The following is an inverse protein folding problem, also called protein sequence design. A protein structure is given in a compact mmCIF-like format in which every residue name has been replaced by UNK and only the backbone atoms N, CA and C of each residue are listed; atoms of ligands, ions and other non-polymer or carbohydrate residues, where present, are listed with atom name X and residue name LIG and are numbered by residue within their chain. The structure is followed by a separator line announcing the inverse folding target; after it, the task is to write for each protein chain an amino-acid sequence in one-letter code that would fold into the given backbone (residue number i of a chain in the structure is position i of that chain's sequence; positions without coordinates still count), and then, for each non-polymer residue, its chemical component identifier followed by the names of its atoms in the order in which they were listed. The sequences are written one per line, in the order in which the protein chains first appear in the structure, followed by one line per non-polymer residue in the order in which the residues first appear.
data_IF_811048708709
#
_entry.id   IF_811048708709
#
_cell.length_a   1.000
_cell.length_b   1.000
_cell.length_c   1.000
_cell.angle_alpha   90.00
_cell.angle_beta   90.00
_cell.angle_gamma   90.00
#
_symmetry.space_group_name_H-M   'P 1'
#
loop_
_entity.id
_entity.type
_entity.pdbx_description
1 polymer ?
#
# COMPACT_ATOMS: atom_id res chain seq x y z
N UNK A 1 0.03 24.31 15.96
CA UNK A 1 -0.82 23.12 15.82
C UNK A 1 0.57 21.58 16.16
N UNK A 2 0.31 21.00 16.70
CA UNK A 2 1.86 19.88 17.07
C UNK A 2 1.53 19.44 15.71
N UNK A 3 2.41 19.71 14.90
CA UNK A 3 3.06 18.58 13.42
C UNK A 3 2.96 16.93 13.90
N UNK A 4 2.30 16.53 13.62
CA UNK A 4 2.57 14.94 13.73
C UNK A 4 3.30 14.48 12.70
N UNK A 5 4.62 13.89 13.19
CA UNK A 5 5.16 13.08 12.28
C UNK A 5 5.00 11.83 11.89
N UNK A 6 4.38 11.77 11.06
CA UNK A 6 3.37 10.40 10.25
C UNK A 6 3.56 11.13 8.46
N UNK A 7 3.48 9.46 7.92
CA UNK A 7 3.61 9.84 6.54
C UNK A 7 2.69 8.27 6.04
N UNK A 8 1.97 8.79 5.26
CA UNK A 8 0.93 7.93 4.72
C UNK A 8 1.47 7.49 3.68
N UNK A 9 1.60 6.17 3.26
CA UNK A 9 1.74 5.38 1.87
C UNK A 9 0.97 4.57 1.40
N UNK A 10 0.34 4.60 0.45
CA UNK A 10 -0.82 3.76 -0.26
C UNK A 10 -0.17 2.97 -1.46
N UNK A 11 0.54 2.17 -1.57
CA UNK A 11 1.31 1.74 -3.00
C UNK A 11 0.06 1.23 -4.01
N UNK A 12 -0.79 0.49 -3.30
CA UNK A 12 -2.32 -0.46 -4.26
C UNK A 12 -3.51 0.58 -3.72
N UNK A 13 -3.39 1.65 -4.31
CA UNK A 13 -4.63 3.17 -4.24
C UNK A 13 -5.29 3.23 -5.20
N UNK A 14 -4.85 2.65 -6.64
CA UNK A 14 -5.36 2.71 -8.16
C UNK A 14 -5.32 1.18 -8.79
N UNK A 15 -6.60 0.76 -9.68
CA UNK A 15 -6.42 0.10 -10.54
C UNK A 15 -6.32 0.34 -12.05
N UNK A 16 -5.92 1.66 -12.18
CA UNK A 16 -5.62 1.82 -13.55
C UNK A 16 -4.39 1.39 -14.04
N UNK A 17 -4.33 1.31 -15.70
CA UNK A 17 -3.43 0.63 -16.54
C UNK A 17 -2.95 2.01 -17.18
N UNK A 18 -1.59 2.08 -17.80
CA UNK A 18 -1.32 3.13 -18.57
C UNK A 18 -1.68 2.51 -20.15
N UNK A 19 -1.85 3.40 -20.79
CA UNK A 19 -2.99 3.16 -22.38
C UNK A 19 -1.40 2.28 -22.88
N UNK A 20 0.00 2.73 -22.78
CA UNK A 20 0.34 1.33 -23.55
C UNK A 20 0.72 0.03 -22.96
N UNK A 21 0.67 -0.25 -21.66
CA UNK A 21 0.16 -1.38 -21.63
C UNK A 21 -1.22 -1.83 -21.90
N UNK A 22 -2.01 -1.48 -22.39
CA UNK A 22 -3.30 -2.00 -22.92
C UNK A 22 -3.49 -3.00 -23.39
N UNK A 23 -2.55 -3.13 -24.48
CA UNK A 23 -2.48 -4.78 -25.36
C UNK A 23 -1.78 -5.45 -24.54
N UNK A 24 -1.21 -5.96 -23.03
CA UNK A 24 -0.93 -6.96 -22.93
C UNK A 24 -2.09 -7.55 -21.73
N UNK A 25 -3.21 -6.48 -21.50
CA UNK A 25 -4.16 -7.70 -20.88
C UNK A 25 -5.34 -7.77 -21.83
N UNK A 26 -5.75 -8.93 -22.02
CA UNK A 26 -6.96 -9.13 -22.89
C UNK A 26 -8.48 -9.21 -21.63
N UNK A 27 -9.31 -9.39 -22.08
CA UNK A 27 -10.58 -8.79 -21.83
C UNK A 27 -10.89 -9.70 -20.17
N UNK A 28 -10.72 -10.77 -20.21
CA UNK A 28 -10.93 -11.98 -18.58
C UNK A 28 -9.70 -10.68 -17.62
N UNK A 29 -8.09 -10.44 -18.24
CA UNK A 29 -7.84 -9.64 -17.06
C UNK A 29 -7.58 -8.16 -17.15
N UNK A 30 -8.67 -7.89 -17.56
CA UNK A 30 -8.90 -6.28 -17.37
C UNK A 30 -10.22 -6.55 -16.57
N UNK A 31 -11.17 -7.43 -16.36
CA UNK A 31 -12.15 -7.70 -15.36
C UNK A 31 -11.61 -7.89 -14.61
N UNK A 32 -10.43 -8.06 -14.02
CA UNK A 32 -9.67 -7.86 -12.79
C UNK A 32 -9.16 -6.44 -12.31
N UNK A 33 -9.31 -5.78 -12.97
CA UNK A 33 -9.16 -4.52 -12.67
C UNK A 33 -10.42 -4.03 -11.17
N UNK A 34 -11.25 -4.06 -11.70
CA UNK A 34 -12.49 -4.29 -10.46
C UNK A 34 -12.48 -5.27 -9.56
N UNK A 35 -11.53 -5.59 -9.20
CA UNK A 35 -11.15 -6.91 -7.85
C UNK A 35 -9.53 -6.47 -7.26
N UNK A 36 -9.62 -6.99 -6.17
CA UNK A 36 -9.07 -6.97 -5.32
C UNK A 36 -7.27 -7.14 -5.43
N UNK A 37 -7.30 -8.12 -6.57
CA UNK A 37 -6.01 -8.51 -7.38
C UNK A 37 -5.14 -7.31 -7.96
N UNK A 38 -6.08 -6.32 -8.61
CA UNK A 38 -5.75 -4.68 -8.83
C UNK A 38 -5.04 -3.81 -8.08
N UNK A 39 -5.92 -3.61 -6.73
CA UNK A 39 -5.74 -3.04 -6.16
C UNK A 39 -6.50 -3.11 -4.74
N UNK A 40 -6.27 -1.97 -3.48
CA UNK A 40 -6.71 -2.22 -2.16
C UNK A 40 -7.99 -1.45 -2.55
N UNK A 41 -9.30 -1.83 -2.52
CA UNK A 41 -10.30 -0.90 -2.68
C UNK A 41 -10.47 -0.70 -1.35
N UNK A 42 -10.94 0.90 -0.95
CA UNK A 42 -11.25 1.93 -0.39
C UNK A 42 -9.84 2.65 0.54
N UNK A 43 -8.76 2.10 0.04
CA UNK A 43 -7.79 2.77 0.78
C UNK A 43 -7.10 4.16 0.59
N UNK A 44 -7.33 4.49 -0.75
CA UNK A 44 -7.26 5.31 -0.93
C UNK A 44 -7.93 6.72 -0.43
N UNK A 45 -9.28 6.27 -0.60
CA UNK A 45 -10.53 7.39 0.36
C UNK A 45 -10.23 7.32 2.21
N UNK A 46 -9.63 6.21 2.86
CA UNK A 46 -8.89 5.81 3.74
C UNK A 46 -8.07 7.26 4.49
N UNK A 47 -7.06 6.62 3.18
CA UNK A 47 -5.72 7.68 3.49
C UNK A 47 -6.08 8.93 3.21
N UNK A 48 -7.01 9.41 2.32
CA UNK A 48 -6.81 10.80 2.14
C UNK A 48 -7.95 11.11 3.75
N UNK A 49 -8.91 10.76 3.88
CA UNK A 49 -9.74 11.00 5.44
C UNK A 49 -8.61 10.73 6.71
N UNK A 50 -7.58 9.92 6.95
CA UNK A 50 -6.67 10.28 7.84
C UNK A 50 -6.05 11.01 7.38
N UNK A 51 -5.29 11.66 6.48
CA UNK A 51 -4.10 12.51 6.31
C UNK A 51 -4.97 13.96 6.51
N UNK A 52 -6.05 14.84 6.12
CA UNK A 52 -6.90 15.46 6.34
C UNK A 52 -7.24 15.78 8.19
N UNK A 53 -7.28 14.48 8.78
CA UNK A 53 -8.07 14.45 10.32
C UNK A 53 -6.52 14.54 11.04
N UNK A 54 -5.66 13.67 10.23
CA UNK A 54 -4.38 13.94 10.97
C UNK A 54 -3.06 15.18 11.13
N UNK A 55 -3.75 15.96 9.59
CA UNK A 55 -2.53 16.74 8.87
C UNK A 55 -1.08 15.91 8.43
N UNK A 56 -1.44 15.16 7.90
CA UNK A 56 -0.15 14.37 7.47
C UNK A 56 -0.21 14.21 6.22
N UNK A 57 1.39 13.92 5.50
CA UNK A 57 1.37 13.72 4.02
C UNK A 57 0.69 12.47 4.02
N UNK A 58 0.31 12.26 2.26
CA UNK A 58 -0.26 10.86 1.79
C UNK A 58 0.17 10.76 0.54
N UNK A 59 1.10 9.49 -0.02
CA UNK A 59 1.41 9.38 -1.15
C UNK A 59 0.81 7.80 -1.55
N UNK A 60 0.38 8.34 -3.19
CA UNK A 60 -0.55 7.47 -3.34
C UNK A 60 -0.17 6.73 -5.08
N UNK A 61 0.38 5.13 -4.72
CA UNK A 61 -0.17 4.41 -6.29
C UNK A 61 -1.28 4.72 -7.20
N UNK A 62 -0.23 5.16 -7.95
CA UNK A 62 -1.23 6.24 -9.72
C UNK A 62 -1.79 4.54 -10.04
N UNK A 63 -1.25 3.79 -10.30
CA UNK A 63 -1.65 2.45 -11.23
C UNK A 63 -1.63 1.26 -10.40
N UNK A 64 -2.44 0.34 -11.08
CA UNK A 64 -2.75 -0.84 -10.92
C UNK A 64 -1.68 -1.92 -10.17
N UNK A 65 -1.70 -2.22 -8.82
CA UNK A 65 -0.54 -3.68 -8.90
C UNK A 65 -0.18 -4.65 -9.80
N UNK A 66 -1.53 -4.69 -10.59
CA UNK A 66 -1.28 -5.50 -11.55
C UNK A 66 -0.15 -5.31 -12.65
N UNK A 67 -0.02 -4.04 -13.41
CA UNK A 67 1.06 -3.19 -14.08
C UNK A 67 2.58 -3.36 -13.26
N UNK A 68 2.95 -3.32 -12.56
CA UNK A 68 3.82 -3.35 -11.52
C UNK A 68 3.24 -3.11 -10.06
N UNK A 69 4.02 -4.28 -8.65
CA UNK A 69 3.77 -3.81 -7.07
C UNK A 69 4.34 -3.02 -6.40
N UNK A 70 4.12 -2.21 -6.36
CA UNK A 70 5.39 -1.05 -5.96
C UNK A 70 5.54 -1.25 -4.03
N UNK A 71 4.97 -1.98 -3.73
CA UNK A 71 5.28 -2.72 -2.16
C UNK A 71 6.25 -4.26 -2.52
N UNK A 72 6.65 -4.57 -3.42
CA UNK A 72 7.94 -5.30 -3.73
C UNK A 72 9.50 -4.79 -4.09
N UNK A 73 10.21 -5.57 -4.10
CA UNK A 73 11.47 -4.96 -4.33
C UNK A 73 11.68 -5.59 -5.62
N UNK A 74 12.78 -4.77 -6.80
CA UNK A 74 12.45 -5.07 -8.35
C UNK A 74 13.07 -5.96 -8.54
N UNK A 75 14.10 -7.20 -7.49
CA UNK A 75 14.44 -8.46 -7.94
C UNK A 75 13.32 -9.65 -7.23
N UNK A 76 12.10 -8.73 -7.15
CA UNK A 76 10.65 -10.12 -6.53
C UNK A 76 10.14 -10.54 -7.97
N UNK A 77 10.12 -11.85 -7.76
CA UNK A 77 8.88 -12.59 -8.76
C UNK A 77 7.70 -12.07 -8.66
N UNK A 78 7.38 -11.46 -7.83
CA UNK A 78 5.79 -11.02 -7.23
C UNK A 78 5.99 -9.36 -7.92
N UNK A 79 6.97 -8.98 -8.37
CA UNK A 79 6.81 -7.32 -8.83
C UNK A 79 5.89 -7.44 -10.22
N UNK A 80 5.70 -8.13 -10.92
CA UNK A 80 5.36 -8.31 -12.43
C UNK A 80 3.83 -9.06 -11.91
N UNK A 81 2.57 -8.71 -12.00
CA UNK A 81 1.37 -9.87 -12.74
C UNK A 81 1.90 -10.91 -14.02
N UNK A 82 1.05 -11.86 -13.88
CA UNK A 82 1.48 -12.54 -15.15
C UNK A 82 1.31 -12.01 -16.67
N UNK A 83 0.04 -10.83 -16.88
CA UNK A 83 0.30 -10.09 -17.82
C UNK A 83 1.43 -9.30 -17.97
N UNK A 84 1.98 -8.51 -17.31
CA UNK A 84 2.95 -7.69 -17.61
C UNK A 84 4.04 -8.19 -17.40
N UNK A 85 4.47 -9.24 -16.71
CA UNK A 85 5.56 -10.50 -17.06
C UNK A 85 6.18 -10.94 -18.73
N UNK A 86 5.12 -10.77 -19.50
CA UNK A 86 5.43 -10.84 -20.86
C UNK A 86 5.37 -9.32 -21.65
N UNK A 87 5.41 -7.96 -20.76
CA UNK A 87 5.69 -7.14 -21.71
C UNK A 87 7.54 -7.09 -22.06
N UNK A 88 7.33 -6.14 -23.12
CA UNK A 88 9.12 -6.31 -23.36
C UNK A 88 9.89 -5.19 -22.01
N UNK A 89 11.05 -5.43 -22.54
CA UNK A 89 12.10 -4.84 -21.79
C UNK A 89 11.95 -3.33 -21.49
N UNK A 90 11.83 -2.88 -22.95
CA UNK A 90 11.45 -1.23 -22.83
C UNK A 90 10.66 -0.78 -22.14
N UNK A 91 9.31 -1.73 -21.92
CA UNK A 91 8.03 -1.31 -21.24
C UNK A 91 8.03 -1.49 -19.64
N UNK A 92 8.60 -2.25 -19.66
CA UNK A 92 8.92 -2.61 -17.99
C UNK A 92 10.09 -1.75 -17.63
N UNK A 93 11.08 -1.08 -17.92
CA UNK A 93 12.31 -0.14 -17.40
C UNK A 93 11.48 1.33 -17.55
N UNK A 94 10.29 1.43 -18.50
CA UNK A 94 9.38 2.30 -18.55
C UNK A 94 8.68 2.39 -17.92
N UNK A 95 7.74 1.55 -17.05
CA UNK A 95 6.91 1.55 -16.00
C UNK A 95 7.70 1.92 -14.60
N UNK A 96 9.19 0.89 -14.75
CA UNK A 96 10.24 1.35 -13.38
C UNK A 96 10.70 2.52 -13.18
N UNK A 97 11.01 3.17 -14.63
CA UNK A 97 11.38 4.71 -14.22
C UNK A 97 9.77 5.93 -13.49
N UNK A 98 8.92 5.34 -14.47
CA UNK A 98 7.69 6.45 -14.51
C UNK A 98 6.73 6.20 -13.10
N UNK A 99 6.98 5.11 -12.67
CA UNK A 99 5.73 4.66 -11.57
C UNK A 99 6.71 4.32 -10.54
N UNK A 100 7.67 3.33 -10.08
CA UNK A 100 8.67 2.49 -9.40
C UNK A 100 9.12 3.32 -8.65
N UNK A 101 10.21 4.11 -9.51
CA UNK A 101 11.41 4.70 -9.25
C UNK A 101 10.36 6.24 -8.79
N UNK A 102 9.72 7.13 -9.75
CA UNK A 102 8.91 8.11 -8.81
C UNK A 102 8.32 7.85 -8.21
N UNK A 103 7.26 6.96 -7.29
CA UNK A 103 6.74 6.81 -6.09
C UNK A 103 7.69 6.79 -5.08
N UNK A 104 8.70 5.87 -5.46
CA UNK A 104 9.74 6.26 -4.53
C UNK A 104 10.63 6.89 -3.93
N UNK A 105 10.93 8.10 -5.20
CA UNK A 105 11.32 9.39 -4.73
C UNK A 105 10.58 10.17 -3.86
N UNK A 106 9.68 10.01 -4.50
CA UNK A 106 8.82 11.27 -3.83
C UNK A 106 8.50 10.60 -2.13
N UNK A 107 8.25 9.44 -2.43
CA UNK A 107 7.68 9.14 -0.39
C UNK A 107 9.30 9.37 0.44
N UNK A 108 10.58 9.25 -0.66
CA UNK A 108 11.83 9.38 0.33
C UNK A 108 12.24 10.83 0.34
N UNK A 109 11.67 12.22 -0.48
CA UNK A 109 11.77 13.05 -0.40
C UNK A 109 10.64 13.57 1.18
N UNK A 110 9.85 13.36 0.84
CA UNK A 110 8.59 13.48 1.98
C UNK A 110 9.26 12.89 3.57
N UNK A 111 9.81 11.80 3.52
CA UNK A 111 10.28 11.18 4.87
C UNK A 111 11.49 11.82 5.28
N UNK A 112 12.69 12.59 4.25
CA UNK A 112 13.70 12.81 4.59
C UNK A 112 13.65 14.61 4.91
N UNK A 113 11.97 15.21 4.64
CA UNK A 113 11.31 16.36 5.29
C UNK A 113 11.12 16.50 6.51
N UNK A 114 10.42 15.13 6.85
CA UNK A 114 10.11 15.08 8.10
C UNK A 114 10.94 14.58 9.66
N UNK A 115 11.99 14.02 8.97
CA UNK A 115 13.21 13.19 9.84
C UNK A 115 13.84 14.30 9.94
N UNK A 116 13.64 15.26 9.59
CA UNK A 116 14.58 16.42 9.57
C UNK A 116 14.02 17.37 10.68
N UNK A 117 12.52 17.36 11.43
CA UNK A 117 11.39 17.67 12.46
C UNK A 117 11.65 17.13 13.66
N UNK A 118 11.93 15.53 13.28
CA UNK A 118 11.81 14.54 14.25
C UNK A 118 11.76 13.10 13.98
N UNK A 119 11.37 12.42 14.85
CA UNK A 119 11.00 10.99 14.68
C UNK A 119 10.05 11.02 13.85
N UNK A 120 9.78 9.98 13.10
CA UNK A 120 8.67 9.54 11.67
C UNK A 120 7.97 8.47 12.11
N UNK A 121 7.02 8.15 12.06
CA UNK A 121 6.33 7.11 11.76
C UNK A 121 5.69 6.84 10.23
N UNK A 122 5.63 5.72 9.74
CA UNK A 122 5.37 5.37 8.73
C UNK A 122 4.55 4.78 8.40
N UNK A 123 3.38 4.56 7.45
CA UNK A 123 2.20 4.19 7.85
C UNK A 123 1.71 3.46 6.35
N UNK A 124 2.03 2.43 6.35
CA UNK A 124 1.28 1.93 4.55
C UNK A 124 0.56 1.39 4.64
N UNK A 125 -0.64 2.11 4.27
CA UNK A 125 -1.68 1.61 4.34
C UNK A 125 -2.53 0.22 2.67
N UNK A 126 -3.21 -0.37 3.13
CA UNK A 126 -3.63 -1.66 3.08
C UNK A 126 -5.15 -2.04 3.11
N UNK A 127 -5.64 -2.87 2.30
CA UNK A 127 -6.69 -3.47 2.49
C UNK A 127 -7.22 -4.98 2.04
N UNK A 128 -7.70 -5.96 2.40
CA UNK A 128 -7.87 -7.21 2.08
C UNK A 128 -9.12 -7.49 1.71
N UNK A 129 -9.04 -8.57 1.18
CA UNK A 129 -10.79 -8.86 1.32
C UNK A 129 -11.50 -10.06 2.40
N UNK A 130 -12.40 -9.66 3.30
CA UNK A 130 -12.51 -10.59 4.12
C UNK A 130 -13.09 -12.14 4.22
N UNK A 131 -12.98 -12.58 2.82
CA UNK A 131 -12.53 -13.96 2.29
C UNK A 131 -11.66 -14.54 1.63
N UNK A 132 -10.69 -15.51 1.94
CA UNK A 132 -9.76 -15.70 1.08
C UNK A 132 -9.83 -17.64 0.53
N UNK A 133 -9.35 -17.78 -0.57
CA UNK A 133 -10.05 -19.24 -0.83
C UNK A 133 -10.99 -20.17 0.05
N UNK A 134 -11.91 -19.18 -0.34
CA UNK A 134 -13.65 -19.96 0.20
C UNK A 134 -13.61 -19.50 2.27
N UNK A 135 -12.52 -19.47 2.42
CA UNK A 135 -12.91 -18.85 4.23
C UNK A 135 -12.49 -17.82 4.49
N UNK A 136 -13.38 -17.64 5.30
CA UNK A 136 -12.92 -16.19 6.51
C UNK A 136 -12.39 -15.90 6.96
N UNK A 137 -11.81 -14.38 6.86
CA UNK A 137 -11.21 -13.98 7.61
C UNK A 137 -11.45 -13.63 8.47
N UNK A 138 -10.84 -13.91 10.14
CA UNK A 138 -11.29 -13.60 11.80
C UNK A 138 -11.00 -12.15 11.71
N UNK A 139 -10.30 -11.55 11.08
CA UNK A 139 -9.64 -10.55 11.14
C UNK A 139 -10.33 -9.43 10.54
N UNK A 140 -10.82 -8.51 11.53
CA UNK A 140 -11.31 -7.21 10.92
C UNK A 140 -9.70 -5.47 10.83
N UNK A 141 -8.74 -6.07 11.26
CA UNK A 141 -8.34 -4.71 10.86
C UNK A 141 -6.62 -5.88 11.32
N UNK A 142 -6.06 -5.71 10.83
CA UNK A 142 -4.46 -6.27 10.87
C UNK A 142 -3.13 -5.22 10.85
N UNK A 143 -2.13 -5.73 11.99
CA UNK A 143 -1.20 -4.68 12.37
C UNK A 143 0.09 -5.61 12.16
N UNK A 144 0.80 -5.11 10.69
CA UNK A 144 1.63 -5.17 9.85
C UNK A 144 2.94 -4.99 10.49
N UNK A 145 4.32 -5.43 11.04
CA UNK A 145 5.42 -4.45 11.44
C UNK A 145 6.67 -5.80 11.37
N UNK A 146 7.24 -5.40 11.39
CA UNK A 146 8.66 -6.47 11.84
C UNK A 146 8.56 -6.47 13.14
N UNK A 147 8.89 -7.97 13.43
CA UNK A 147 8.43 -8.27 14.77
C UNK A 147 9.84 -8.21 15.76
N UNK A 148 11.15 -7.99 15.27
CA UNK A 148 12.75 -8.03 15.39
C UNK A 148 12.75 -6.03 16.24
N UNK A 149 11.85 -5.47 15.12
CA UNK A 149 12.38 -4.59 15.67
C UNK A 149 11.88 -3.63 16.98
N UNK A 150 12.34 -3.39 18.24
CA UNK A 150 11.68 -3.39 19.59
C UNK A 150 10.78 -1.92 19.10
N UNK A 151 11.14 -1.34 18.42
CA UNK A 151 10.35 0.41 18.38
C UNK A 151 8.59 0.22 17.28
N UNK A 152 8.99 -0.90 16.48
CA UNK A 152 7.60 -1.21 15.49
C UNK A 152 6.81 -1.70 16.46
N UNK A 153 7.12 -3.20 17.33
CA UNK A 153 6.73 -3.69 18.25
C UNK A 153 5.71 -2.97 18.94
N UNK A 154 6.74 -1.85 20.02
CA UNK A 154 5.88 -1.12 20.92
C UNK A 154 4.79 -0.29 20.46
N UNK A 155 5.41 0.41 19.20
CA UNK A 155 3.96 1.25 18.18
C UNK A 155 2.81 0.10 18.20
N UNK A 156 2.95 -0.87 17.88
CA UNK A 156 2.11 -1.77 17.20
C UNK A 156 1.12 -2.08 18.57
N UNK A 157 1.60 -2.70 19.81
CA UNK A 157 0.75 -2.79 20.53
C UNK A 157 0.65 -1.58 21.25
N UNK A 158 0.96 -0.42 21.03
CA UNK A 158 0.25 0.81 21.67
C UNK A 158 -0.85 0.97 20.68
N UNK A 159 -1.29 0.53 19.15
CA UNK A 159 -1.74 0.69 18.70
C UNK A 159 -2.96 -0.02 18.34
N UNK A 160 -2.44 -1.46 18.78
CA UNK A 160 -3.75 -2.73 19.33
C UNK A 160 -4.77 -2.11 20.11
N UNK A 161 -3.79 -1.80 21.31
CA UNK A 161 -4.77 -1.48 22.96
C UNK A 161 -5.60 0.20 22.70
N UNK A 162 -5.18 0.85 21.86
CA UNK A 162 -5.75 2.21 21.73
C UNK A 162 -6.83 2.19 20.21
N UNK A 163 -7.15 1.35 19.69
CA UNK A 163 -8.03 0.92 18.40
C UNK A 163 -9.06 -0.04 19.13
N UNK A 164 -8.27 -0.86 19.72
CA UNK A 164 -9.26 -1.90 20.82
C UNK A 164 -10.31 -1.28 21.77
N UNK A 165 -10.10 -0.44 22.21
CA UNK A 165 -10.47 0.48 23.15
C UNK A 165 -11.87 1.26 22.20
N UNK A 166 -11.48 1.65 20.63
CA UNK A 166 -12.14 2.49 19.94
C UNK A 166 -13.13 1.65 19.30
N UNK A 167 -12.50 0.81 19.11
CA UNK A 167 -13.56 -0.33 17.80
C UNK A 167 -13.79 -1.68 18.68
N UNK A 168 -14.69 -1.79 19.59
CA UNK A 168 -14.52 -2.97 20.73
C UNK A 168 -14.90 -4.29 20.24
N UNK A 169 -15.79 -4.30 18.92
CA UNK A 169 -16.18 -5.28 18.09
C UNK A 169 -15.31 -6.24 17.00
N UNK A 170 -14.26 -5.14 17.12
CA UNK A 170 -13.36 -5.52 15.51
C UNK A 170 -12.41 -6.60 16.40
N UNK A 171 -11.53 -7.50 15.63
CA UNK A 171 -10.86 -8.19 15.64
C UNK A 171 -9.61 -7.86 15.11
N UNK A 172 -8.49 -7.40 16.27
CA UNK A 172 -7.13 -6.73 15.66
C UNK A 172 -6.10 -7.78 15.68
N UNK A 173 -5.54 -8.24 14.85
CA UNK A 173 -4.17 -9.00 14.53
C UNK A 173 -3.22 -8.49 14.02
N UNK A 174 -2.21 -9.37 14.65
CA UNK A 174 -0.45 -9.19 14.51
C UNK A 174 -0.32 -9.53 13.07
N UNK A 175 0.25 -9.31 12.04
CA UNK A 175 1.12 -10.05 11.40
C UNK A 175 0.15 -11.23 10.86
N UNK A 176 -0.82 -11.21 10.29
CA UNK A 176 -1.45 -11.86 9.35
C UNK A 176 -0.81 -13.27 8.53
#
# INVERSE_FOLDING_TARGET
MLNRQVLLLCEHASNTLPIWANGYFPPDARKLLNSHRAWDKGVASLGKGLAQEIHCPLILGKHSRLLLDLNRSLDSKALWSEWSREMSEKLKQKAIREFYLSYRKEARECLRHHLSKGPTLVLALHSFTPTWKGKDRPTDLGILFRPETSRERQMADWMRLQLGLRLPNWKIHFNL
#
